data_IF_717884498973
#
_entry.id   IF_717884498973
#
_cell.length_a   1.000
_cell.length_b   1.000
_cell.length_c   1.000
_cell.angle_alpha   90.00
_cell.angle_beta   90.00
_cell.angle_gamma   90.00
#
_symmetry.space_group_name_H-M   'P 1'
#
loop_
_entity.id
_entity.type
_entity.pdbx_description
1 polymer ?
#
# COMPACT_ATOMS: atom_id res chain seq x y z
N UNK A 1 67.87 -3.54 21.10
CA UNK A 1 67.06 -4.03 20.11
C UNK A 1 66.22 -5.01 20.82
N UNK A 2 65.27 -5.62 20.73
CA UNK A 2 64.37 -6.43 21.09
C UNK A 2 63.02 -6.03 21.20
N UNK A 3 62.30 -6.06 20.42
CA UNK A 3 60.83 -5.68 20.20
C UNK A 3 59.55 -7.04 21.07
N UNK A 4 58.75 -6.84 21.99
CA UNK A 4 58.43 -7.61 22.84
C UNK A 4 56.90 -7.81 21.68
N UNK A 5 56.89 -8.53 21.05
CA UNK A 5 55.49 -9.07 20.28
C UNK A 5 54.56 -9.70 21.19
N UNK A 6 53.17 -8.41 20.89
CA UNK A 6 52.21 -9.26 21.88
C UNK A 6 51.49 -9.55 21.10
N UNK A 7 51.48 -11.26 21.46
CA UNK A 7 50.72 -12.51 20.60
C UNK A 7 49.47 -12.40 21.07
N UNK A 8 48.28 -11.77 20.30
CA UNK A 8 46.93 -11.74 20.39
C UNK A 8 46.65 -13.04 20.66
N UNK A 9 45.84 -13.91 21.58
CA UNK A 9 45.40 -15.19 21.80
C UNK A 9 44.14 -15.10 20.55
N UNK A 10 43.82 -16.25 19.51
CA UNK A 10 42.95 -16.23 18.93
C UNK A 10 42.07 -17.29 19.97
N UNK A 11 40.89 -16.77 20.28
CA UNK A 11 39.72 -17.18 20.99
C UNK A 11 38.56 -17.85 19.78
N UNK A 12 38.60 -19.29 19.00
CA UNK A 12 37.55 -19.49 17.97
C UNK A 12 36.09 -19.49 18.73
N UNK A 13 35.91 -19.36 19.70
CA UNK A 13 34.57 -19.11 20.45
C UNK A 13 34.21 -17.52 19.97
N UNK A 14 35.01 -17.20 19.86
CA UNK A 14 34.48 -15.34 19.70
C UNK A 14 34.30 -15.34 17.93
N UNK A 15 35.06 -15.80 17.29
CA UNK A 15 35.01 -16.06 15.82
C UNK A 15 33.79 -16.48 15.58
N UNK A 16 33.25 -17.68 15.98
CA UNK A 16 32.36 -18.72 15.78
C UNK A 16 30.59 -17.57 16.03
N UNK A 17 31.03 -16.84 17.17
CA UNK A 17 29.69 -16.07 17.87
C UNK A 17 29.70 -14.93 16.87
N UNK A 18 30.54 -14.16 16.64
CA UNK A 18 30.65 -13.13 15.50
C UNK A 18 30.24 -13.48 14.11
N UNK A 19 30.59 -14.68 13.99
CA UNK A 19 30.07 -15.26 12.36
C UNK A 19 28.76 -15.74 12.80
N UNK A 20 28.02 -15.74 13.56
CA UNK A 20 26.41 -16.25 13.52
C UNK A 20 25.68 -14.94 13.77
N UNK A 21 26.69 -14.22 14.78
CA UNK A 21 25.51 -12.79 14.50
C UNK A 21 25.77 -11.74 13.09
N UNK A 22 26.45 -12.14 12.33
CA UNK A 22 26.70 -11.61 10.62
C UNK A 22 25.79 -12.54 9.97
N UNK A 23 25.47 -13.96 10.06
CA UNK A 23 24.65 -14.41 9.54
C UNK A 23 23.23 -14.11 9.76
N UNK A 24 22.89 -13.92 11.02
CA UNK A 24 21.81 -13.61 11.11
C UNK A 24 21.10 -12.09 11.08
N UNK A 25 22.35 -11.20 11.22
CA UNK A 25 22.05 -9.63 10.24
C UNK A 25 21.85 -9.51 8.64
N UNK A 26 22.70 -10.63 8.07
CA UNK A 26 22.30 -10.92 6.86
C UNK A 26 21.27 -11.61 6.04
N UNK A 27 20.57 -12.46 6.94
CA UNK A 27 18.98 -13.20 6.99
C UNK A 27 17.92 -11.71 7.59
N UNK A 28 18.15 -11.04 8.15
CA UNK A 28 17.58 -9.89 8.47
C UNK A 28 17.21 -9.16 7.34
N UNK A 29 18.17 -8.55 6.71
CA UNK A 29 18.20 -7.84 5.79
C UNK A 29 17.44 -8.47 4.41
N UNK A 30 17.49 -9.67 4.18
CA UNK A 30 16.82 -11.02 2.93
C UNK A 30 15.38 -10.68 3.31
N UNK A 31 15.01 -10.49 4.78
CA UNK A 31 13.70 -10.51 5.21
C UNK A 31 12.98 -9.21 4.96
N UNK A 32 13.77 -8.40 4.70
CA UNK A 32 13.27 -7.14 4.66
C UNK A 32 12.36 -6.44 3.11
N UNK A 33 11.36 -6.04 3.50
CA UNK A 33 10.71 -5.92 2.59
C UNK A 33 10.78 -4.46 1.84
N UNK A 34 10.97 -4.93 0.37
CA UNK A 34 11.74 -3.73 -0.84
C UNK A 34 10.79 -2.39 -0.35
N UNK A 35 11.18 -1.21 0.05
CA UNK A 35 10.19 0.17 0.03
C UNK A 35 10.55 0.75 -1.26
N UNK A 36 9.68 0.55 -2.37
CA UNK A 36 9.94 1.43 -3.45
C UNK A 36 9.55 2.59 -2.90
N UNK A 37 10.09 3.69 -3.28
CA UNK A 37 9.79 4.97 -2.99
C UNK A 37 8.91 4.96 -3.96
N UNK A 38 7.54 4.97 -4.23
CA UNK A 38 6.64 5.81 -5.06
C UNK A 38 7.06 7.09 -5.40
N UNK A 39 7.52 7.72 -6.29
CA UNK A 39 7.61 9.12 -6.89
C UNK A 39 6.47 9.97 -6.68
N UNK A 40 6.29 10.97 -6.33
CA UNK A 40 5.17 11.92 -6.23
C UNK A 40 4.86 12.85 -7.14
N UNK A 41 4.20 11.95 -8.09
CA UNK A 41 3.58 12.52 -9.18
C UNK A 41 1.92 12.50 -9.04
N UNK A 42 1.11 12.98 -10.06
CA UNK A 42 0.07 12.96 -10.26
C UNK A 42 -0.24 11.78 -10.84
N UNK A 43 -1.54 10.73 -10.19
CA UNK A 43 -1.69 9.74 -10.61
C UNK A 43 -2.54 10.28 -11.88
N UNK A 44 -2.50 9.01 -13.08
CA UNK A 44 -3.14 9.40 -14.58
C UNK A 44 -4.46 8.99 -14.26
N UNK A 45 -5.83 8.90 -14.92
CA UNK A 45 -6.69 8.69 -15.19
C UNK A 45 -6.20 7.36 -15.70
N UNK A 46 -5.47 7.23 -17.21
CA UNK A 46 -4.93 5.73 -17.21
C UNK A 46 -4.08 4.39 -16.41
N UNK A 47 -3.41 4.77 -15.15
CA UNK A 47 -3.34 4.40 -14.16
C UNK A 47 -4.10 4.29 -13.09
N UNK A 48 -5.13 5.12 -12.96
CA UNK A 48 -6.46 5.17 -12.07
C UNK A 48 -6.97 3.88 -12.59
N UNK A 49 -7.60 3.72 -14.19
CA UNK A 49 -8.31 2.39 -14.77
C UNK A 49 -7.72 1.45 -14.69
N UNK A 50 -6.17 1.06 -14.88
CA UNK A 50 -5.36 -0.01 -14.90
C UNK A 50 -5.49 -0.53 -13.31
N UNK A 51 -5.62 0.37 -12.26
CA UNK A 51 -5.63 -0.38 -10.77
C UNK A 51 -6.51 -0.96 -10.75
N UNK A 52 -7.55 -0.12 -11.20
CA UNK A 52 -9.04 -0.71 -10.87
C UNK A 52 -9.47 -1.65 -11.53
N UNK A 53 -8.64 -2.17 -12.46
CA UNK A 53 -8.77 -3.40 -13.16
C UNK A 53 -8.50 -4.71 -12.48
N UNK A 54 -7.01 -4.65 -12.34
CA UNK A 54 -6.17 -5.16 -11.29
C UNK A 54 -7.28 -5.18 -9.88
N UNK A 55 -7.76 -4.60 -9.25
CA UNK A 55 -8.67 -4.69 -8.10
C UNK A 55 -10.07 -5.91 -8.46
N UNK A 56 -10.43 -5.46 -9.65
CA UNK A 56 -11.63 -6.33 -9.87
C UNK A 56 -11.26 -7.82 -10.39
N UNK A 57 -10.04 -7.93 -10.72
CA UNK A 57 -9.30 -9.55 -11.32
C UNK A 57 -8.71 -10.01 -9.93
N UNK A 58 -8.60 -9.50 -9.26
CA UNK A 58 -8.22 -9.74 -7.33
C UNK A 58 -9.27 -10.01 -7.02
N UNK A 59 -10.54 -9.59 -7.13
CA UNK A 59 -11.74 -9.58 -6.80
C UNK A 59 -12.51 -10.65 -6.78
N UNK A 60 -12.06 -11.50 -8.65
CA UNK A 60 -12.45 -12.18 -9.34
C UNK A 60 -11.81 -13.70 -8.95
N UNK A 61 -10.57 -13.66 -8.40
CA UNK A 61 -10.12 -14.66 -8.12
C UNK A 61 -10.41 -15.07 -6.44
N UNK A 62 -10.98 -14.65 -5.75
CA UNK A 62 -11.90 -14.46 -4.52
C UNK A 62 -10.82 -14.25 -3.50
N UNK A 63 -9.89 -13.49 -3.55
CA UNK A 63 -9.02 -12.91 -2.48
C UNK A 63 -9.76 -12.59 -1.57
N UNK A 64 -10.65 -11.38 -1.82
CA UNK A 64 -11.88 -10.58 -1.39
C UNK A 64 -13.30 -11.10 -0.45
N UNK A 65 -12.71 -12.22 -0.67
CA UNK A 65 -13.91 -13.33 -0.26
C UNK A 65 -15.59 -13.09 -0.71
N UNK A 66 -16.34 -13.78 -0.82
CA UNK A 66 -17.73 -13.91 -1.33
C UNK A 66 -18.63 -12.83 -1.24
N UNK A 67 -18.82 -12.10 -0.63
CA UNK A 67 -19.38 -10.68 -0.49
C UNK A 67 -18.76 -9.94 -1.57
N UNK A 68 -17.51 -10.19 -2.20
CA UNK A 68 -17.77 -8.84 -2.81
C UNK A 68 -18.14 -9.15 -4.01
N UNK A 69 -18.55 -10.86 -4.39
CA UNK A 69 -19.25 -11.04 -5.62
C UNK A 69 -20.83 -11.33 -5.78
N UNK A 70 -21.05 -11.15 -4.48
CA UNK A 70 -23.12 -11.27 -4.28
C UNK A 70 -23.75 -10.41 -5.03
N UNK A 71 -22.85 -9.07 -5.55
CA UNK A 71 -23.70 -8.14 -6.46
C UNK A 71 -22.55 -7.39 -7.53
N UNK A 72 -23.33 -6.84 -8.19
CA UNK A 72 -22.29 -5.89 -9.07
C UNK A 72 -21.74 -4.54 -8.66
N UNK A 73 -23.03 -3.73 -7.59
CA UNK A 73 -22.67 -2.72 -6.70
C UNK A 73 -21.46 -2.61 -5.71
N UNK A 74 -21.57 -4.41 -4.82
CA UNK A 74 -20.99 -4.82 -3.78
C UNK A 74 -19.58 -5.22 -4.46
N UNK A 75 -19.58 -5.55 -5.77
CA UNK A 75 -18.08 -5.83 -6.12
C UNK A 75 -17.68 -4.58 -6.41
N UNK A 76 -18.61 -3.25 -6.90
CA UNK A 76 -17.53 -1.76 -6.89
C UNK A 76 -17.29 -1.16 -6.10
N UNK A 77 -18.22 -1.43 -4.94
CA UNK A 77 -18.14 -0.91 -3.67
C UNK A 77 -16.30 -1.96 -3.18
N UNK A 78 -16.09 -2.85 -3.08
CA UNK A 78 -14.86 -3.83 -3.08
C UNK A 78 -13.75 -3.11 -3.98
N UNK A 79 -14.12 -2.94 -5.14
CA UNK A 79 -12.95 -2.17 -5.91
C UNK A 79 -12.35 -0.87 -5.88
N UNK A 80 -13.87 -0.12 -4.97
CA UNK A 80 -13.54 1.26 -4.67
C UNK A 80 -12.01 0.96 -3.44
N UNK A 81 -12.66 0.35 -2.04
CA UNK A 81 -11.77 0.01 -1.31
C UNK A 81 -10.09 -0.43 -1.70
N UNK A 82 -10.97 -1.51 -2.58
CA UNK A 82 -8.65 -2.20 -3.20
C UNK A 82 -8.11 -0.91 -3.69
N UNK A 83 -9.02 -0.13 -4.71
CA UNK A 83 -7.99 0.90 -5.24
C UNK A 83 -7.33 1.73 -4.73
N UNK A 84 -8.16 2.23 -3.32
CA UNK A 84 -7.75 3.22 -2.43
C UNK A 84 -8.60 2.83 -0.96
N UNK A 85 -8.15 2.21 -0.13
CA UNK A 85 -8.57 2.41 1.03
C UNK A 85 -9.00 3.40 1.94
N UNK A 86 -8.22 4.43 2.23
CA UNK A 86 -7.76 6.12 2.52
C UNK A 86 -9.49 6.75 1.57
N UNK A 87 -9.05 6.96 0.40
CA UNK A 87 -10.07 7.62 0.14
C UNK A 87 -11.82 6.94 -0.41
N UNK A 88 -11.29 5.37 0.23
CA UNK A 88 -12.84 5.21 0.62
C UNK A 88 -13.62 5.42 2.02
N UNK A 89 -12.57 5.42 2.76
CA UNK A 89 -13.45 5.83 4.00
C UNK A 89 -13.86 6.91 4.19
N UNK A 90 -13.13 8.08 3.48
CA UNK A 90 -13.48 9.49 3.45
C UNK A 90 -15.03 9.67 2.50
N UNK A 91 -14.81 8.95 1.30
CA UNK A 91 -16.00 9.51 0.44
C UNK A 91 -16.94 8.41 0.66
N UNK A 92 -16.97 6.96 1.01
CA UNK A 92 -17.79 5.78 0.80
C UNK A 92 -18.18 4.71 2.13
N UNK A 93 -17.23 5.25 3.13
CA UNK A 93 -17.21 4.31 4.34
C UNK A 93 -19.07 4.69 4.85
N UNK A 94 -18.95 5.26 5.42
CA UNK A 94 -20.34 5.94 5.78
C UNK A 94 -22.03 5.94 4.75
N UNK A 95 -21.51 5.40 3.77
CA UNK A 95 -22.61 5.28 2.79
C UNK A 95 -22.22 4.88 1.47
N UNK A 96 -21.77 3.81 1.52
CA UNK A 96 -21.64 2.79 0.12
C UNK A 96 -22.41 2.71 -1.10
N UNK A 97 -22.21 2.74 -2.11
CA UNK A 97 -23.03 2.65 -3.01
C UNK A 97 -24.21 1.48 -3.17
N UNK A 98 -25.19 2.46 -3.39
CA UNK A 98 -26.48 1.50 -3.43
C UNK A 98 -26.74 0.83 -5.23
N UNK A 99 -27.25 -0.40 -5.08
CA UNK A 99 -27.79 -0.84 -6.44
C UNK A 99 -28.76 0.41 -7.52
N UNK A 100 -28.36 0.52 -8.81
CA UNK A 100 -28.98 1.20 -9.72
C UNK A 100 -28.54 3.26 -9.26
N UNK A 101 -27.44 3.35 -8.02
CA UNK A 101 -26.75 4.70 -7.74
C UNK A 101 -26.35 5.02 -8.89
N UNK A 102 -26.25 6.19 -9.55
CA UNK A 102 -25.03 7.13 -10.08
C UNK A 102 -24.79 8.28 -9.46
N UNK A 103 -23.28 7.88 -8.88
CA UNK A 103 -22.56 9.12 -7.84
C UNK A 103 -21.71 9.62 -9.02
N UNK A 104 -22.06 10.62 -9.34
CA UNK A 104 -21.18 11.53 -10.38
C UNK A 104 -20.01 12.79 -9.21
N UNK A 105 -20.92 13.34 -8.17
CA UNK A 105 -20.17 13.87 -7.67
C UNK A 105 -19.00 13.14 -6.57
N UNK A 106 -19.58 12.65 -5.72
CA UNK A 106 -18.73 11.77 -4.20
C UNK A 106 -17.68 10.95 -5.69
N UNK A 107 -17.62 10.28 -7.17
CA UNK A 107 -17.08 9.60 -7.92
C UNK A 107 -15.75 10.89 -8.37
N UNK A 108 -16.35 12.00 -8.65
CA UNK A 108 -14.88 13.03 -8.58
C UNK A 108 -14.51 13.57 -7.81
N UNK A 109 -15.27 13.68 -6.64
CA UNK A 109 -14.42 13.83 -4.37
C UNK A 109 -13.15 12.26 -4.61
N UNK A 110 -13.76 11.13 -4.79
CA UNK A 110 -12.41 10.13 -4.96
C UNK A 110 -11.36 9.98 -5.83
N UNK A 111 -11.98 10.87 -6.96
CA UNK A 111 -10.88 10.67 -8.03
C UNK A 111 -9.42 12.03 -7.66
N UNK A 112 -10.57 12.86 -7.22
CA UNK A 112 -9.78 14.23 -6.40
C UNK A 112 -8.63 13.59 -5.49
N UNK A 113 -9.41 13.09 -4.42
CA UNK A 113 -8.60 12.81 -3.27
C UNK A 113 -7.32 11.50 -3.77
N UNK A 114 -7.46 10.39 -4.78
CA UNK A 114 -6.92 9.98 -5.16
C UNK A 114 -5.67 10.82 -6.15
N UNK A 115 -5.68 12.02 -6.37
CA UNK A 115 -4.86 13.26 -6.98
C UNK A 115 -4.04 13.41 -5.73
N UNK A 116 -4.43 14.14 -5.06
CA UNK A 116 -3.99 14.54 -3.58
C UNK A 116 -3.13 13.58 -2.88
N UNK A 117 -3.74 11.98 -2.74
CA UNK A 117 -3.08 11.27 -2.40
C UNK A 117 -1.81 11.13 -3.13
N UNK A 118 -1.62 10.98 -4.29
CA UNK A 118 -0.80 10.41 -5.26
C UNK A 118 0.62 11.71 -5.06
N UNK A 119 -0.12 13.04 -4.64
CA UNK A 119 1.10 13.76 -4.25
C UNK A 119 1.68 14.24 -3.26
N UNK A 120 0.64 13.14 -2.26
CA UNK A 120 1.25 13.36 -1.04
C UNK A 120 0.62 14.60 -0.19
N UNK A 121 -0.18 15.04 -0.41
CA UNK A 121 -1.10 16.11 0.06
C UNK A 121 -1.64 15.25 1.24
N UNK A 122 -2.38 16.66 1.90
CA UNK A 122 -3.46 16.23 3.12
C UNK A 122 -4.82 15.66 2.36
N UNK A 123 -5.57 14.99 2.62
CA UNK A 123 -6.83 14.27 2.69
C UNK A 123 -8.03 15.33 3.24
N UNK A 124 -7.83 15.93 3.69
CA UNK A 124 -8.62 17.07 4.61
C UNK A 124 -10.03 17.79 3.73
N UNK A 125 -10.99 18.05 4.23
CA UNK A 125 -12.02 18.41 3.56
C UNK A 125 -12.29 18.47 1.87
N UNK A 126 -12.02 16.66 1.65
CA UNK A 126 -12.60 16.46 -0.01
C UNK A 126 -13.92 16.34 0.21
N UNK A 127 -14.30 16.01 0.90
CA UNK A 127 -15.65 15.20 0.95
C UNK A 127 -16.42 16.56 1.21
N UNK A 128 -17.79 16.66 0.23
CA UNK A 128 -18.39 17.79 0.14
C UNK A 128 -17.49 19.22 -0.91
N UNK A 129 -16.51 18.94 -1.26
CA UNK A 129 -15.45 19.53 -2.00
C UNK A 129 -16.14 20.19 -3.68
N UNK A 130 -17.09 19.37 -4.13
CA UNK A 130 -17.46 19.24 -5.46
C UNK A 130 -19.19 19.61 -5.14
N UNK A 131 -19.77 19.53 -3.81
CA UNK A 131 -21.15 19.54 -3.30
C UNK A 131 -21.02 21.59 -3.63
N UNK A 132 -22.56 21.54 -4.45
CA UNK A 132 -23.28 22.82 -4.70
C UNK A 132 -24.09 23.17 -3.56
#
# INVERSE_FOLDING_TARGET
MGNRKTQRSFNPSVVVRNSILLLLLMLFLLLSPTVLAKSRRPITEIETRQRKNKCYADIDSGMWGQQCKSSTITKENCALRCLSPACYEIIYESDPLEEGEKDLVRGQEFKYCMHKLSLGESLQDIKGSFGY
#
